data_IF_256650797872
#
_entry.id   IF_256650797872
#
_cell.length_a   1.000
_cell.length_b   1.000
_cell.length_c   1.000
_cell.angle_alpha   90.00
_cell.angle_beta   90.00
_cell.angle_gamma   90.00
#
_symmetry.space_group_name_H-M   'P 1'
#
loop_
_entity.id
_entity.type
_entity.pdbx_description
1 polymer ?
#
# COMPACT_ATOMS: atom_id res chain seq x y z
N UNK A 1 -24.11 16.16 16.37
CA UNK A 1 -24.64 15.22 15.40
C UNK A 1 -23.27 15.44 14.68
N UNK A 2 -22.54 13.98 14.40
CA UNK A 2 -21.68 13.54 13.38
C UNK A 2 -21.86 13.04 12.24
N UNK A 3 -21.58 14.35 11.29
CA UNK A 3 -21.51 13.90 9.96
C UNK A 3 -20.40 13.28 9.83
N UNK A 4 -20.74 12.78 8.23
CA UNK A 4 -19.84 11.90 7.72
C UNK A 4 -19.72 12.91 6.26
N UNK A 5 -18.58 12.92 6.11
CA UNK A 5 -17.84 13.86 4.91
C UNK A 5 -16.78 13.29 4.10
N UNK A 6 -16.86 13.35 2.72
CA UNK A 6 -15.84 12.72 1.92
C UNK A 6 -15.07 13.07 1.57
N UNK A 7 -13.24 13.28 1.67
CA UNK A 7 -12.32 14.02 1.28
C UNK A 7 -12.21 13.82 -0.20
N UNK A 8 -12.19 15.14 -1.11
CA UNK A 8 -11.89 14.55 -2.51
C UNK A 8 -10.52 14.48 -2.72
N UNK A 9 -9.65 14.80 -1.84
CA UNK A 9 -8.05 14.13 -2.49
C UNK A 9 -7.65 12.69 -2.30
N UNK A 10 -8.75 11.93 -1.16
CA UNK A 10 -8.88 10.82 -1.12
C UNK A 10 -9.72 9.88 -0.76
N UNK A 11 -10.91 10.56 -1.51
CA UNK A 11 -11.98 9.41 -1.27
C UNK A 11 -12.20 8.66 0.51
N UNK A 12 -11.79 9.05 1.56
CA UNK A 12 -12.04 8.34 2.62
C UNK A 12 -13.10 9.33 3.28
N UNK A 13 -13.95 8.55 3.70
CA UNK A 13 -15.33 9.08 4.50
C UNK A 13 -15.14 9.55 6.37
N UNK A 14 -14.80 10.44 6.85
CA UNK A 14 -14.36 11.09 7.80
C UNK A 14 -15.64 11.66 9.02
N UNK A 15 -15.28 10.95 10.02
CA UNK A 15 -16.72 11.59 11.19
C UNK A 15 -16.23 13.53 11.31
N UNK A 16 -17.02 14.30 11.24
CA UNK A 16 -16.86 15.56 11.75
C UNK A 16 -18.03 16.17 12.33
N UNK A 17 -18.01 17.13 13.27
CA UNK A 17 -18.93 17.37 14.28
C UNK A 17 -19.66 18.32 13.35
N UNK A 18 -21.16 18.41 13.03
CA UNK A 18 -21.90 19.59 12.78
C UNK A 18 -21.56 21.03 13.68
N UNK A 19 -21.89 20.89 14.51
CA UNK A 19 -21.69 22.11 15.25
C UNK A 19 -20.59 22.96 15.10
N UNK A 20 -18.75 22.38 14.62
CA UNK A 20 -18.20 22.87 14.04
C UNK A 20 -18.45 23.52 12.74
N UNK A 21 -19.21 23.27 11.82
CA UNK A 21 -19.45 23.19 10.60
C UNK A 21 -20.79 24.57 10.07
N UNK A 22 -19.66 25.75 10.45
CA UNK A 22 -20.45 27.06 10.38
C UNK A 22 -21.02 26.91 8.91
N UNK A 23 -22.52 28.07 8.29
CA UNK A 23 -22.99 27.94 7.27
C UNK A 23 -22.33 28.52 6.19
N UNK A 24 -20.69 29.22 6.39
CA UNK A 24 -20.27 30.06 5.52
C UNK A 24 -18.98 28.83 5.05
N UNK A 25 -18.76 27.60 5.43
CA UNK A 25 -18.04 26.51 4.98
C UNK A 25 -17.10 26.66 6.25
N UNK A 26 -16.00 25.46 6.67
CA UNK A 26 -14.39 25.67 7.18
C UNK A 26 -13.52 24.57 6.46
N UNK A 27 -12.37 25.25 7.11
CA UNK A 27 -11.70 24.65 6.17
C UNK A 27 -11.19 23.34 6.96
N UNK A 28 -11.47 22.29 6.66
CA UNK A 28 -10.90 20.75 7.97
C UNK A 28 -9.82 20.05 6.63
N UNK A 29 -8.80 19.60 7.64
CA UNK A 29 -7.55 19.02 7.11
C UNK A 29 -7.97 17.51 7.45
N UNK A 30 -8.10 16.90 6.31
CA UNK A 30 -8.05 15.00 5.90
C UNK A 30 -6.95 14.48 6.74
N UNK A 31 -7.38 13.35 7.80
CA UNK A 31 -6.29 13.15 8.73
C UNK A 31 -5.75 11.94 7.90
N UNK A 32 -6.23 11.47 6.93
CA UNK A 32 -5.60 10.65 5.49
C UNK A 32 -4.59 10.77 5.09
N UNK A 33 -4.68 11.49 4.01
CA UNK A 33 -4.42 12.70 3.14
C UNK A 33 -3.60 13.87 3.26
N UNK A 34 -3.45 14.92 4.51
CA UNK A 34 -3.40 16.16 5.09
C UNK A 34 -4.06 17.21 4.26
N UNK A 35 -4.68 16.75 3.00
CA UNK A 35 -5.38 18.35 2.32
C UNK A 35 -6.80 18.81 2.67
N UNK A 36 -6.51 20.02 2.92
CA UNK A 36 -7.07 20.71 3.02
C UNK A 36 -8.46 21.24 2.24
N UNK A 37 -9.82 21.15 2.42
CA UNK A 37 -10.56 21.01 1.70
C UNK A 37 -11.84 21.53 2.74
N UNK A 38 -12.59 22.64 1.81
CA UNK A 38 -14.25 23.11 2.18
C UNK A 38 -15.07 22.40 2.31
N UNK A 39 -15.76 22.62 3.69
CA UNK A 39 -16.59 21.79 3.87
C UNK A 39 -18.23 22.67 4.44
N UNK A 40 -19.24 22.68 3.18
CA UNK A 40 -20.32 23.16 3.39
C UNK A 40 -21.11 22.20 4.24
N UNK A 41 -21.94 23.32 5.43
CA UNK A 41 -23.24 22.46 5.50
C UNK A 41 -24.36 21.97 4.11
N UNK A 42 -24.76 20.92 3.70
CA UNK A 42 -26.32 20.57 3.11
C UNK A 42 -27.65 21.24 4.04
N UNK A 43 -27.63 22.51 3.83
CA UNK A 43 -28.66 23.32 4.38
C UNK A 43 -29.44 22.48 2.65
N UNK A 44 -30.75 22.33 3.69
CA UNK A 44 -32.03 22.47 2.96
C UNK A 44 -32.47 23.11 2.03
N UNK A 45 -32.13 23.68 1.01
CA UNK A 45 -32.57 24.46 -0.24
C UNK A 45 -32.13 24.08 -1.35
N UNK A 46 -32.63 23.07 -1.62
CA UNK A 46 -33.41 22.53 -3.31
C UNK A 46 -34.25 21.67 -3.08
N UNK A 47 -35.52 21.90 -2.52
CA UNK A 47 -36.52 21.18 -3.18
C UNK A 47 -36.77 21.38 -4.87
N UNK A 48 -36.11 20.54 -5.57
CA UNK A 48 -36.23 20.35 -6.83
C UNK A 48 -37.36 19.00 -6.80
N UNK A 49 -38.51 19.85 -7.48
CA UNK A 49 -39.91 19.21 -7.39
C UNK A 49 -39.44 17.49 -7.48
N UNK A 50 -40.29 16.84 -7.35
CA UNK A 50 -40.27 15.26 -7.71
C UNK A 50 -40.19 15.22 -9.12
N UNK A 51 -40.23 14.81 -9.85
CA UNK A 51 -40.65 14.10 -11.30
C UNK A 51 -41.48 13.76 -11.56
N UNK A 52 -42.72 14.32 -12.36
CA UNK A 52 -43.78 13.80 -12.58
C UNK A 52 -43.61 11.89 -12.90
N UNK A 53 -45.08 11.81 -12.57
CA UNK A 53 -45.39 10.16 -12.24
C UNK A 53 -45.18 9.47 -13.93
N UNK A 54 -44.76 8.67 -14.61
CA UNK A 54 -44.58 8.08 -15.98
C UNK A 54 -46.00 7.70 -16.10
N UNK A 55 -46.68 8.14 -16.68
CA UNK A 55 -47.98 8.26 -17.79
C UNK A 55 -47.66 6.63 -18.29
N UNK A 56 -49.05 5.34 -17.82
CA UNK A 56 -49.14 4.21 -17.84
C UNK A 56 -48.89 3.80 -19.71
N UNK A 57 -48.15 2.79 -19.88
CA UNK A 57 -47.89 2.66 -21.17
C UNK A 57 -48.85 1.16 -21.54
N UNK A 58 -49.83 1.06 -22.27
CA UNK A 58 -50.25 0.10 -22.48
C UNK A 58 -49.92 -1.42 -22.53
N UNK A 59 -50.61 -2.29 -21.66
CA UNK A 59 -50.06 -3.69 -21.07
C UNK A 59 -50.23 -4.49 -22.58
N UNK A 60 -48.90 -5.13 -22.84
CA UNK A 60 -48.42 -6.53 -23.32
C UNK A 60 -48.72 -7.38 -23.08
N UNK A 61 -49.30 -8.44 -23.26
CA UNK A 61 -49.62 -9.74 -22.62
C UNK A 61 -47.98 -10.66 -22.23
N UNK A 62 -47.23 -10.50 -21.33
CA UNK A 62 -46.22 -11.69 -21.22
C UNK A 62 -47.11 -13.06 -20.89
N UNK A 63 -46.47 -13.95 -22.05
CA UNK A 63 -46.34 -15.27 -22.03
C UNK A 63 -46.06 -15.84 -20.44
N UNK A 64 -46.14 -16.97 -20.16
CA UNK A 64 -45.28 -17.46 -18.87
C UNK A 64 -44.99 -18.71 -20.03
N UNK A 65 -43.41 -18.20 -19.15
CA UNK A 65 -42.28 -18.60 -19.11
C UNK A 65 -42.26 -20.03 -17.88
N UNK A 66 -42.88 -21.01 -17.75
CA UNK A 66 -42.76 -21.52 -16.59
C UNK A 66 -42.58 -22.99 -16.86
N UNK A 67 -40.46 -22.48 -17.08
CA UNK A 67 -39.48 -23.62 -16.75
C UNK A 67 -38.30 -23.38 -16.14
N UNK A 68 -37.83 -22.94 -15.14
CA UNK A 68 -36.84 -23.23 -14.39
C UNK A 68 -36.64 -23.89 -13.69
N UNK A 69 -36.30 -25.32 -14.38
CA UNK A 69 -35.86 -26.10 -13.32
C UNK A 69 -34.66 -26.53 -12.47
N UNK A 70 -35.06 -25.96 -11.47
CA UNK A 70 -34.00 -26.14 -10.12
C UNK A 70 -33.59 -27.21 -9.90
N UNK A 71 -31.97 -27.10 -10.20
CA UNK A 71 -31.17 -28.22 -9.59
C UNK A 71 -30.99 -28.31 -8.56
N UNK A 72 -31.06 -28.95 -7.87
CA UNK A 72 -30.36 -28.67 -5.96
C UNK A 72 -28.57 -28.70 -6.34
N UNK A 73 -27.82 -28.23 -5.36
CA UNK A 73 -26.84 -27.74 -5.07
C UNK A 73 -26.24 -29.17 -4.48
N UNK A 74 -24.79 -29.57 -4.44
CA UNK A 74 -24.32 -30.98 -4.30
C UNK A 74 -24.62 -30.55 -2.78
N UNK A 75 -24.11 -31.93 -1.88
CA UNK A 75 -24.03 -31.42 -0.47
C UNK A 75 -22.41 -30.94 0.05
N UNK A 76 -22.39 -30.03 1.19
CA UNK A 76 -21.20 -30.20 1.82
C UNK A 76 -20.58 -31.12 1.78
N UNK A 77 -18.89 -31.20 0.90
CA UNK A 77 -18.42 -31.73 1.33
C UNK A 77 -17.56 -31.52 2.93
N UNK A 78 -17.12 -32.27 3.70
CA UNK A 78 -17.22 -32.40 5.02
C UNK A 78 -15.37 -31.85 5.04
N UNK A 79 -14.96 -31.52 6.03
CA UNK A 79 -13.93 -30.34 6.07
C UNK A 79 -12.58 -31.85 6.30
N UNK A 80 -11.84 -32.44 5.49
CA UNK A 80 -10.53 -32.60 6.08
C UNK A 80 -10.12 -32.10 7.06
N UNK A 81 -9.50 -32.82 8.31
CA UNK A 81 -8.98 -32.56 9.34
C UNK A 81 -7.48 -32.44 8.63
N UNK A 82 -6.75 -31.75 8.77
CA UNK A 82 -5.24 -30.81 8.72
C UNK A 82 -4.85 -32.19 9.17
N UNK A 83 -3.54 -32.94 8.98
CA UNK A 83 -2.66 -33.55 9.30
C UNK A 83 -2.02 -33.25 11.28
N UNK A 84 -2.38 -34.25 12.14
CA UNK A 84 -1.54 -33.69 12.95
C UNK A 84 0.34 -33.38 13.03
N UNK A 85 0.49 -32.41 13.81
CA UNK A 85 1.61 -32.12 13.72
C UNK A 85 2.84 -33.33 13.99
N UNK A 86 4.11 -33.44 12.90
CA UNK A 86 4.85 -34.13 13.52
C UNK A 86 5.58 -34.17 15.22
N UNK A 87 5.91 -34.90 16.03
CA UNK A 87 6.00 -34.83 17.10
C UNK A 87 7.16 -34.24 17.19
N UNK A 88 6.74 -33.28 17.69
CA UNK A 88 8.63 -32.05 18.26
C UNK A 88 9.15 -33.14 19.03
N UNK A 89 10.58 -33.24 18.41
CA UNK A 89 11.64 -33.95 19.08
C UNK A 89 12.09 -32.57 20.16
N UNK A 90 11.93 -32.91 21.47
CA UNK A 90 12.59 -32.02 22.51
C UNK A 90 13.88 -31.68 22.22
N UNK A 91 14.59 -30.30 21.68
CA UNK A 91 15.78 -30.27 21.99
C UNK A 91 16.41 -30.45 23.13
N UNK A 92 17.73 -31.41 23.50
CA UNK A 92 18.03 -31.28 24.80
C UNK A 92 18.31 -30.13 25.23
N UNK A 93 18.24 -29.28 26.90
CA UNK A 93 18.47 -28.33 27.44
C UNK A 93 20.12 -27.74 27.22
N UNK A 94 19.60 -26.65 26.57
CA UNK A 94 21.36 -26.06 26.27
C UNK A 94 22.26 -26.20 27.58
N UNK A 95 23.26 -26.43 27.53
CA UNK A 95 24.18 -26.25 28.59
C UNK A 95 24.27 -25.28 29.31
N UNK A 96 24.59 -24.58 30.34
CA UNK A 96 24.62 -23.74 31.52
C UNK A 96 25.58 -22.71 30.27
N UNK A 97 25.78 -21.07 30.23
CA UNK A 97 26.70 -20.15 29.89
C UNK A 97 27.85 -20.36 30.63
N UNK A 98 29.25 -20.46 30.09
CA UNK A 98 30.38 -20.49 30.87
C UNK A 98 30.60 -19.18 31.21
N UNK A 99 30.79 -18.74 32.70
CA UNK A 99 30.81 -17.25 32.60
C UNK A 99 32.44 -16.85 32.34
N UNK A 100 32.70 -15.86 31.87
CA UNK A 100 33.75 -15.30 31.32
C UNK A 100 34.32 -14.37 32.48
N UNK A 101 35.70 -14.17 32.79
CA UNK A 101 36.07 -12.96 34.13
C UNK A 101 35.86 -11.75 33.48
N UNK A 102 36.08 -10.70 34.27
CA UNK A 102 35.92 -9.49 34.06
C UNK A 102 37.32 -9.16 33.48
N UNK A 103 36.99 -8.33 32.43
CA UNK A 103 38.14 -7.59 31.71
C UNK A 103 38.61 -6.27 32.51
N UNK A 104 39.93 -5.82 32.71
CA UNK A 104 40.13 -4.95 33.56
C UNK A 104 40.29 -3.66 32.40
N UNK A 105 39.81 -2.63 33.59
CA UNK A 105 39.40 -1.28 32.55
C UNK A 105 40.55 -0.50 32.06
N UNK A 106 40.87 0.09 31.06
CA UNK A 106 41.56 0.69 30.61
C UNK A 106 41.55 1.95 31.13
N UNK A 107 43.05 3.09 31.69
CA UNK A 107 43.08 4.47 31.82
C UNK A 107 42.31 5.55 30.87
N UNK A 108 42.05 6.01 31.51
CA UNK A 108 41.84 7.26 30.62
C UNK A 108 42.64 8.13 29.17
N UNK A 109 41.88 8.48 27.95
CA UNK A 109 42.83 9.23 27.06
C UNK A 109 42.77 10.15 27.31
N UNK A 110 44.11 10.91 26.87
CA UNK A 110 44.38 12.10 27.04
C UNK A 110 43.60 13.08 25.91
N UNK A 111 43.23 14.04 25.72
CA UNK A 111 42.81 15.13 24.81
C UNK A 111 43.79 15.13 24.06
N UNK A 112 43.59 14.77 22.55
CA UNK A 112 44.26 14.68 20.93
C UNK A 112 44.62 16.34 20.63
N UNK A 113 45.08 16.44 20.20
CA UNK A 113 44.99 18.23 19.18
C UNK A 113 44.42 18.15 18.01
N UNK A 114 43.60 19.10 17.57
CA UNK A 114 42.55 19.18 16.60
C UNK A 114 42.92 18.95 15.32
N UNK A 115 42.47 17.99 14.38
CA UNK A 115 42.61 17.83 12.95
C UNK A 115 42.78 19.15 11.79
N UNK A 116 43.65 18.95 10.88
CA UNK A 116 44.14 20.15 10.00
C UNK A 116 41.80 20.22 9.25
N UNK A 117 42.11 20.89 8.74
CA UNK A 117 40.60 21.36 7.65
C UNK A 117 40.44 20.42 6.45
N UNK A 118 40.31 19.62 6.14
CA UNK A 118 40.11 18.34 5.03
C UNK A 118 39.34 19.28 4.16
N UNK A 119 39.86 18.88 2.83
CA UNK A 119 39.03 19.46 1.38
C UNK A 119 37.16 19.20 1.04
N UNK A 120 36.95 19.72 0.51
CA UNK A 120 34.92 19.68 0.65
C UNK A 120 34.98 18.72 -0.30
N UNK A 121 34.21 17.88 0.54
CA UNK A 121 33.35 16.51 0.23
C UNK A 121 32.45 17.14 -0.39
N UNK A 122 32.20 16.20 -2.05
CA UNK A 122 30.57 16.45 -2.81
C UNK A 122 29.70 15.99 -1.57
N UNK A 123 28.50 17.11 -2.44
CA UNK A 123 27.34 16.78 -1.42
C UNK A 123 26.65 15.54 -1.70
N UNK A 124 27.04 14.08 -0.46
CA UNK A 124 25.85 13.26 -0.86
C UNK A 124 24.58 13.64 -0.91
N UNK A 125 23.91 13.42 -0.96
CA UNK A 125 21.90 13.81 -0.46
C UNK A 125 22.17 12.89 0.35
N UNK A 126 22.36 13.67 1.88
CA UNK A 126 21.67 12.71 3.00
C UNK A 126 20.35 13.49 3.64
N UNK A 127 19.33 12.75 3.85
CA UNK A 127 18.39 13.04 3.99
C UNK A 127 17.20 13.68 3.45
N UNK A 128 15.97 12.94 3.30
CA UNK A 128 14.93 13.91 3.07
C UNK A 128 14.29 14.75 3.37
N UNK A 129 14.36 16.44 2.98
CA UNK A 129 13.93 17.21 2.90
C UNK A 129 12.00 16.98 2.83
N UNK A 130 11.19 17.01 4.26
CA UNK A 130 10.08 16.58 3.86
C UNK A 130 9.70 18.06 3.10
N UNK A 131 9.21 18.40 1.87
CA UNK A 131 8.85 19.61 1.36
C UNK A 131 7.13 19.43 0.94
N UNK A 132 7.18 19.92 2.51
CA UNK A 132 5.73 20.50 2.58
C UNK A 132 5.08 21.32 1.80
N UNK A 133 4.91 20.96 0.67
CA UNK A 133 3.87 21.70 -0.30
C UNK A 133 3.40 21.46 -2.03
N UNK A 134 4.18 20.44 -2.66
CA UNK A 134 3.85 19.69 -3.74
C UNK A 134 4.86 18.35 -3.58
N UNK A 135 4.01 17.24 -3.94
CA UNK A 135 4.24 16.43 -3.50
C UNK A 135 4.47 15.64 -5.26
N UNK A 136 5.79 15.67 -5.22
CA UNK A 136 6.16 15.72 -6.83
C UNK A 136 5.60 14.34 -7.34
N UNK A 137 4.85 14.48 -8.80
CA UNK A 137 4.61 13.28 -9.28
C UNK A 137 5.38 12.26 -9.49
N UNK A 138 6.50 12.42 -9.65
CA UNK A 138 7.83 11.75 -9.53
C UNK A 138 7.93 11.14 -8.62
N UNK A 139 7.76 11.58 -7.19
CA UNK A 139 7.61 11.08 -5.89
C UNK A 139 6.78 9.78 -5.86
N UNK A 140 5.44 10.67 -6.12
CA UNK A 140 4.22 9.55 -6.02
C UNK A 140 4.44 8.70 -7.02
N UNK A 141 5.57 8.08 -8.20
CA UNK A 141 5.23 7.41 -9.15
C UNK A 141 6.85 6.23 -8.26
N UNK A 142 7.60 6.78 -7.61
CA UNK A 142 8.59 6.15 -6.32
C UNK A 142 8.04 5.30 -5.90
N UNK A 143 7.45 5.98 -5.04
CA UNK A 143 6.45 5.13 -3.88
C UNK A 143 5.83 3.97 -4.66
N UNK A 144 4.66 4.81 -5.53
CA UNK A 144 3.52 3.02 -5.99
C UNK A 144 4.61 2.28 -6.42
N UNK A 145 5.57 2.19 -7.22
CA UNK A 145 6.21 1.43 -7.19
C UNK A 145 6.73 0.39 -6.60
N UNK A 146 7.20 1.36 -5.34
CA UNK A 146 7.70 0.16 -4.48
C UNK A 146 6.15 -0.87 -3.29
N UNK A 147 5.85 0.09 -3.47
CA UNK A 147 4.52 -0.44 -2.72
C UNK A 147 3.86 -1.72 -3.56
N UNK A 148 3.58 -1.59 -4.88
CA UNK A 148 3.44 -2.26 -5.72
C UNK A 148 4.44 -3.59 -5.87
N UNK A 149 5.60 -3.35 -5.98
CA UNK A 149 6.68 -4.06 -5.69
C UNK A 149 6.82 -5.22 -4.61
N UNK A 150 6.04 -4.48 -3.17
CA UNK A 150 6.23 -5.25 -1.56
C UNK A 150 4.62 -6.00 -1.54
N UNK A 151 3.75 -5.59 -2.72
CA UNK A 151 2.24 -6.57 -2.63
C UNK A 151 2.97 -7.76 -2.99
N UNK A 152 3.45 -7.77 -4.58
CA UNK A 152 3.92 -9.12 -5.27
C UNK A 152 4.42 -10.11 -4.28
N UNK A 153 5.60 -9.65 -3.22
CA UNK A 153 6.29 -10.38 -2.30
C UNK A 153 5.53 -11.11 -1.33
N UNK A 154 4.81 -9.64 -0.92
CA UNK A 154 3.32 -10.32 0.36
C UNK A 154 2.80 -11.57 -0.15
N UNK A 155 2.26 -11.70 -1.24
CA UNK A 155 1.45 -12.29 -1.26
C UNK A 155 1.99 -13.81 -2.03
N UNK A 156 3.09 -13.71 -2.62
CA UNK A 156 4.28 -14.61 -3.19
C UNK A 156 5.22 -15.03 -2.78
N UNK A 157 5.19 -14.91 -1.13
CA UNK A 157 6.35 -15.18 -0.27
C UNK A 157 7.18 -16.24 -0.30
N UNK A 158 6.24 -17.43 -0.71
CA UNK A 158 7.09 -18.62 -0.75
C UNK A 158 7.60 -19.11 -1.93
N UNK A 159 6.76 -18.18 -3.27
CA UNK A 159 7.57 -18.30 -4.55
C UNK A 159 8.67 -17.30 -4.40
N UNK A 160 8.59 -16.26 -3.70
CA UNK A 160 9.56 -15.15 -3.51
C UNK A 160 11.09 -16.02 -3.14
N UNK A 161 10.89 -16.91 -1.79
CA UNK A 161 12.35 -17.33 -1.50
C UNK A 161 12.72 -18.46 -2.09
N UNK A 162 11.95 -19.24 -3.19
CA UNK A 162 12.53 -20.15 -4.07
C UNK A 162 13.36 -19.70 -5.12
N UNK A 163 12.38 -18.27 -5.59
CA UNK A 163 13.32 -18.01 -6.31
C UNK A 163 14.79 -17.00 -6.54
N UNK A 164 14.41 -16.41 -5.35
CA UNK A 164 16.04 -16.15 -4.61
C UNK A 164 16.76 -17.25 -4.59
N UNK A 165 16.45 -18.79 -4.15
CA UNK A 165 17.11 -19.93 -3.79
C UNK A 165 17.87 -20.11 -5.08
N UNK A 166 16.91 -20.21 -6.37
CA UNK A 166 17.18 -20.80 -7.37
C UNK A 166 17.92 -20.07 -8.40
N UNK A 167 17.55 -18.70 -7.91
CA UNK A 167 17.84 -17.59 -9.02
C UNK A 167 16.71 -16.84 -10.54
N UNK A 168 15.80 -17.57 -10.04
CA UNK A 168 14.88 -17.46 -11.13
C UNK A 168 13.85 -16.61 -11.25
N UNK A 169 14.45 -15.58 -10.15
CA UNK A 169 13.02 -14.68 -10.03
C UNK A 169 12.11 -13.94 -11.14
N UNK A 170 13.58 -13.43 -12.25
CA UNK A 170 12.97 -12.82 -13.78
C UNK A 170 11.64 -13.47 -14.37
N UNK A 171 12.29 -14.58 -14.31
CA UNK A 171 11.12 -15.55 -14.77
C UNK A 171 10.00 -16.01 -13.90
N UNK A 172 10.04 -16.50 -12.50
CA UNK A 172 8.84 -16.63 -12.01
C UNK A 172 7.91 -15.47 -11.87
N UNK A 173 8.83 -14.62 -11.65
CA UNK A 173 8.04 -13.06 -11.23
C UNK A 173 7.04 -12.31 -12.74
N UNK A 174 7.58 -13.06 -13.99
CA UNK A 174 7.30 -11.92 -14.75
C UNK A 174 5.72 -11.80 -14.79
N UNK A 175 5.10 -13.19 -14.94
CA UNK A 175 3.78 -12.58 -15.24
C UNK A 175 2.98 -11.41 -14.07
N UNK A 176 3.56 -11.48 -12.45
CA UNK A 176 3.05 -10.35 -11.53
C UNK A 176 3.77 -9.34 -11.83
N UNK A 177 4.86 -9.33 -12.23
CA UNK A 177 5.70 -7.64 -13.21
C UNK A 177 4.97 -6.64 -13.95
N UNK A 178 4.10 -7.35 -15.07
CA UNK A 178 3.65 -7.02 -16.43
C UNK A 178 2.36 -7.03 -15.69
N UNK A 179 1.54 -7.89 -14.75
CA UNK A 179 0.19 -7.12 -14.17
C UNK A 179 0.29 -5.81 -13.42
N UNK A 180 1.34 -5.86 -12.76
CA UNK A 180 1.79 -5.05 -11.35
C UNK A 180 2.28 -3.76 -12.39
N UNK A 181 2.54 -3.50 -13.56
CA UNK A 181 3.16 -2.63 -14.56
C UNK A 181 2.30 -2.12 -14.72
N UNK A 182 1.02 -2.90 -14.91
CA UNK A 182 -0.02 -2.50 -15.92
C UNK A 182 -0.77 -1.87 -14.72
N UNK A 183 -1.02 -1.84 -14.01
CA UNK A 183 -1.47 -1.03 -12.63
C UNK A 183 -0.65 -0.18 -12.15
N UNK A 184 0.52 0.43 -12.22
CA UNK A 184 1.06 1.37 -12.45
C UNK A 184 0.94 2.48 -13.29
N UNK A 185 1.17 1.75 -14.52
CA UNK A 185 0.68 2.65 -15.77
C UNK A 185 -0.71 3.60 -15.13
N UNK A 186 -1.59 2.63 -15.24
CA UNK A 186 -2.77 3.12 -14.88
C UNK A 186 -2.51 4.04 -13.82
N UNK A 187 -2.05 3.82 -12.98
CA UNK A 187 -2.51 5.04 -11.59
C UNK A 187 -1.67 5.86 -11.79
N UNK A 188 -0.83 5.99 -12.58
CA UNK A 188 0.72 7.34 -12.90
C UNK A 188 0.38 7.92 -14.13
N UNK A 189 -0.33 6.87 -14.96
CA UNK A 189 -0.34 7.39 -16.18
C UNK A 189 0.91 7.09 -17.27
N UNK A 190 0.46 6.98 -18.69
CA UNK A 190 1.36 6.57 -19.46
C UNK A 190 2.65 6.93 -19.76
N UNK A 191 2.11 8.45 -19.95
CA UNK A 191 3.08 10.05 -19.84
C UNK A 191 4.50 9.59 -18.64
N UNK A 192 4.31 9.80 -17.55
CA UNK A 192 4.76 9.65 -16.90
C UNK A 192 5.67 7.57 -16.87
N UNK A 193 5.08 6.79 -17.20
CA UNK A 193 5.24 5.37 -17.01
C UNK A 193 6.17 5.43 -18.14
N UNK A 194 5.91 5.78 -19.21
CA UNK A 194 7.12 5.16 -20.37
C UNK A 194 7.88 6.39 -20.39
N UNK A 195 8.37 7.26 -19.21
CA UNK A 195 9.39 8.11 -19.66
C UNK A 195 10.14 7.92 -18.24
N UNK A 196 9.98 8.35 -17.42
CA UNK A 196 11.50 8.50 -15.93
C UNK A 196 10.45 7.33 -15.05
N UNK A 197 9.45 6.84 -15.02
CA UNK A 197 8.58 5.58 -14.27
C UNK A 197 9.07 4.36 -14.38
N UNK A 198 9.73 3.85 -16.01
CA UNK A 198 10.31 2.70 -16.10
C UNK A 198 11.25 2.70 -14.98
N UNK A 199 12.49 3.72 -15.13
CA UNK A 199 13.55 2.97 -14.62
C UNK A 199 13.02 3.22 -12.63
N UNK A 200 12.14 4.07 -12.54
CA UNK A 200 11.72 3.91 -11.04
C UNK A 200 11.06 2.33 -10.85
N UNK A 201 10.43 2.06 -11.68
CA UNK A 201 9.99 0.85 -11.72
C UNK A 201 10.81 -0.21 -11.42
N UNK A 202 11.86 -0.39 -12.37
CA UNK A 202 13.14 -1.49 -12.44
C UNK A 202 14.33 -1.30 -11.29
N UNK A 203 14.09 0.02 -10.66
CA UNK A 203 14.99 0.35 -8.99
C UNK A 203 14.16 -0.37 -8.17
N UNK A 204 12.75 -0.63 -7.93
CA UNK A 204 12.47 -0.71 -7.19
C UNK A 204 12.12 -2.11 -7.34
N UNK A 205 12.18 -3.26 -8.44
CA UNK A 205 12.31 -4.27 -8.82
C UNK A 205 13.75 -5.03 -8.03
N UNK A 206 14.66 -4.31 -8.03
CA UNK A 206 16.36 -4.17 -7.62
C UNK A 206 16.12 -3.94 -6.51
N UNK A 207 15.61 -3.30 -5.79
CA UNK A 207 15.67 -2.63 -4.32
C UNK A 207 15.09 -3.80 -3.47
N UNK A 208 13.39 -4.01 -4.15
CA UNK A 208 12.41 -4.54 -3.06
C UNK A 208 12.32 -6.41 -3.47
N UNK A 209 12.14 -6.57 -4.68
CA UNK A 209 12.26 -7.88 -4.86
C UNK A 209 13.94 -8.82 -5.49
N UNK A 210 14.68 -7.99 -5.49
CA UNK A 210 15.99 -8.82 -5.77
C UNK A 210 16.77 -8.51 -4.44
N UNK A 211 16.65 -7.78 -3.27
CA UNK A 211 16.84 -7.22 -2.08
C UNK A 211 18.33 -6.34 -2.27
N UNK A 212 18.20 -5.61 -2.84
CA UNK A 212 19.38 -4.80 -3.96
C UNK A 212 20.25 -5.09 -4.54
N UNK A 213 19.81 -6.18 -5.31
CA UNK A 213 20.58 -7.05 -6.46
C UNK A 213 20.29 -6.46 -7.81
N UNK A 214 21.12 -6.01 -8.80
CA UNK A 214 20.33 -5.49 -9.97
C UNK A 214 20.33 -6.76 -11.33
N UNK A 215 19.27 -7.16 -10.76
CA UNK A 215 19.23 -8.40 -11.80
C UNK A 215 18.06 -7.78 -13.11
N UNK A 216 17.17 -6.83 -12.60
CA UNK A 216 16.35 -6.44 -14.06
C UNK A 216 16.84 -4.84 -14.32
#
# INVERSE_FOLDING_TARGET
MVITVTCPSCSQGFPVDSAKVPAGGVKVRCSSCGGIFRVEKPSESSAIAPPPPPRPAPAMPVAPLDNIQVVPPPPPVAPVAPPPPPPQRSAPPAAPPRATPPRPTPPAPRPAPPPPPAPAAEPTPAGGTFRFGKRDPTDKAKRLARVLVSDMIMYNAERHRNALENGTLVKDFEEEIDKSWKEFVDQVGAELADGPGREFWREALNDVLAKGERLF
#
